data_IF_187242303325
#
_entry.id   IF_187242303325
#
_cell.length_a   1.000
_cell.length_b   1.000
_cell.length_c   1.000
_cell.angle_alpha   90.00
_cell.angle_beta   90.00
_cell.angle_gamma   90.00
#
_symmetry.space_group_name_H-M   'P 1'
#
loop_
_entity.id
_entity.type
_entity.pdbx_description
1 polymer ?
#
# COMPACT_ATOMS: atom_id res chain seq x y z
N UNK A 1 0.02 -11.19 13.43
CA UNK A 1 -0.08 -9.75 12.00
C UNK A 1 -1.97 -9.75 12.34
N UNK A 2 -2.43 -8.58 12.28
CA UNK A 2 -3.83 -7.97 12.37
C UNK A 2 -4.05 -7.46 11.28
N UNK A 3 -5.18 -7.40 10.71
CA UNK A 3 -6.41 -7.04 9.54
C UNK A 3 -6.93 -5.82 10.00
N UNK A 4 -5.89 -4.55 9.26
CA UNK A 4 -6.57 -3.27 9.50
C UNK A 4 -8.29 -3.32 8.25
N UNK A 5 -8.88 -2.22 8.79
CA UNK A 5 -10.02 -2.02 7.99
C UNK A 5 -9.62 0.00 7.95
N UNK A 6 -9.75 0.48 6.70
CA UNK A 6 -9.57 2.20 6.76
C UNK A 6 -10.04 2.40 5.95
N UNK A 7 -9.79 3.84 6.21
CA UNK A 7 -11.04 4.87 5.23
C UNK A 7 -9.84 6.13 4.83
N UNK A 8 -9.80 6.24 3.50
CA UNK A 8 -9.12 7.47 2.59
C UNK A 8 -9.67 8.75 3.64
N UNK A 9 -8.98 9.74 3.71
CA UNK A 9 -9.41 11.36 4.02
C UNK A 9 -10.05 12.31 3.15
N UNK A 10 -9.14 11.75 1.78
CA UNK A 10 -9.05 12.46 0.67
C UNK A 10 -9.70 12.19 -0.61
N UNK A 11 -9.69 10.83 0.04
CA UNK A 11 -10.44 10.08 -1.53
C UNK A 11 -11.20 9.05 -0.77
N UNK A 12 -12.49 8.88 -1.29
CA UNK A 12 -13.63 7.69 -1.21
C UNK A 12 -13.06 6.15 -1.40
N UNK A 13 -12.51 5.87 -0.36
CA UNK A 13 -11.31 4.72 -0.80
C UNK A 13 -11.35 3.65 0.66
N UNK A 14 -11.95 2.53 0.80
CA UNK A 14 -12.18 1.80 1.68
C UNK A 14 -10.48 0.87 1.16
N UNK A 15 -9.61 0.78 2.47
CA UNK A 15 -8.58 -0.17 2.27
C UNK A 15 -8.42 -1.59 3.21
N UNK A 16 -8.22 -2.44 3.05
CA UNK A 16 -7.76 -3.54 3.92
C UNK A 16 -6.76 -3.80 4.08
N UNK A 17 -6.01 -4.01 5.00
CA UNK A 17 -4.40 -4.31 5.03
C UNK A 17 -4.00 -5.16 6.00
N UNK A 18 -2.62 -5.97 5.97
CA UNK A 18 -2.49 -7.18 6.76
C UNK A 18 -1.20 -6.50 7.47
N UNK A 19 -1.02 -5.84 9.12
CA UNK A 19 0.30 -5.79 9.34
C UNK A 19 0.81 -6.72 10.44
N UNK A 20 2.08 -6.83 10.69
CA UNK A 20 2.60 -7.08 11.48
C UNK A 20 2.78 -5.79 12.67
N UNK A 21 1.80 -5.97 13.33
CA UNK A 21 1.34 -5.34 14.55
C UNK A 21 2.58 -5.67 16.06
N UNK A 22 3.41 -6.83 15.72
CA UNK A 22 4.34 -6.89 16.95
C UNK A 22 5.74 -5.90 16.82
N UNK A 23 5.89 -5.37 15.68
CA UNK A 23 6.98 -4.67 15.11
C UNK A 23 6.88 -3.53 14.33
N UNK A 24 5.30 -3.06 14.40
CA UNK A 24 4.87 -1.72 13.81
C UNK A 24 3.23 -2.03 14.39
N UNK A 25 2.84 -1.45 15.78
CA UNK A 25 2.14 -1.24 16.64
C UNK A 25 1.03 -0.23 15.86
N UNK A 26 -0.37 -0.47 15.84
CA UNK A 26 -1.21 0.56 14.98
C UNK A 26 -2.45 -0.04 15.82
N UNK A 27 -2.55 1.38 16.61
CA UNK A 27 -4.28 1.62 17.67
C UNK A 27 -5.54 1.97 16.66
N UNK A 28 -6.55 1.83 17.28
CA UNK A 28 -7.92 1.82 16.17
C UNK A 28 -7.51 3.31 16.70
N UNK A 29 -8.12 4.04 15.34
CA UNK A 29 -8.28 5.48 15.26
C UNK A 29 -7.23 6.09 14.96
N UNK A 30 -5.53 5.50 14.69
CA UNK A 30 -4.73 6.19 14.65
C UNK A 30 -4.76 6.42 13.02
N UNK A 31 -4.03 7.60 12.58
CA UNK A 31 -3.89 8.09 10.91
C UNK A 31 -2.77 7.71 10.41
N UNK A 32 -2.30 7.04 9.50
CA UNK A 32 -1.15 7.19 8.93
C UNK A 32 -1.11 7.71 7.12
N UNK A 33 0.15 7.63 7.12
CA UNK A 33 0.38 8.15 5.33
C UNK A 33 0.65 7.22 4.21
N UNK A 34 -0.44 6.30 3.76
CA UNK A 34 0.40 5.33 2.89
C UNK A 34 0.66 6.01 1.37
N UNK A 35 1.64 5.03 0.63
CA UNK A 35 2.63 5.25 -0.33
C UNK A 35 2.54 4.05 -0.87
N UNK A 36 1.80 4.10 -1.98
CA UNK A 36 2.41 3.09 -3.11
C UNK A 36 3.51 3.21 -4.55
N UNK A 37 4.83 2.48 -4.19
CA UNK A 37 5.54 3.14 -5.06
C UNK A 37 6.47 1.22 -6.12
N UNK A 38 6.24 1.65 -6.96
CA UNK A 38 7.20 0.66 -8.02
C UNK A 38 8.68 0.79 -8.03
N UNK A 39 9.39 1.11 -7.41
CA UNK A 39 10.87 1.17 -7.02
C UNK A 39 11.07 1.95 -5.91
N UNK A 40 12.01 1.71 -4.78
CA UNK A 40 12.30 2.13 -3.44
C UNK A 40 13.78 3.53 -4.12
N UNK A 41 13.95 3.74 -5.77
CA UNK A 41 15.11 4.67 -5.59
C UNK A 41 14.02 5.84 -6.16
N UNK A 42 14.71 7.07 -5.54
CA UNK A 42 13.78 8.49 -5.35
C UNK A 42 13.78 8.57 -7.27
N UNK A 43 15.28 8.44 -8.13
CA UNK A 43 15.28 9.20 -9.53
C UNK A 43 13.87 8.04 -10.05
N UNK A 44 13.51 7.07 -9.48
CA UNK A 44 12.56 6.61 -10.47
C UNK A 44 12.70 5.40 -11.50
N UNK A 45 14.65 4.70 -11.19
CA UNK A 45 14.77 4.10 -12.13
C UNK A 45 13.98 2.38 -11.72
N UNK A 46 14.26 1.59 -12.36
CA UNK A 46 13.26 0.23 -12.15
C UNK A 46 13.56 -0.42 -10.96
N UNK A 47 13.01 -1.05 -10.43
CA UNK A 47 13.45 -2.12 -9.85
C UNK A 47 13.66 -3.05 -10.42
N UNK A 48 15.21 -3.54 -9.86
CA UNK A 48 15.97 -4.64 -10.92
C UNK A 48 15.41 -6.22 -10.22
N UNK A 49 15.11 -6.39 -8.83
CA UNK A 49 14.27 -7.17 -8.35
C UNK A 49 15.29 -7.89 -7.23
N UNK A 50 16.43 -7.06 -7.07
CA UNK A 50 17.32 -7.68 -5.95
C UNK A 50 17.51 -6.78 -4.94
N UNK A 51 17.22 -6.80 -3.78
CA UNK A 51 17.09 -6.35 -2.46
C UNK A 51 18.42 -6.52 -1.78
N UNK A 52 19.49 -5.14 -1.95
CA UNK A 52 20.12 -5.41 -0.47
C UNK A 52 20.28 -4.55 0.84
N UNK A 53 20.04 -5.09 2.02
CA UNK A 53 19.64 -4.46 3.11
C UNK A 53 20.53 -3.91 3.84
N UNK A 54 21.72 -4.05 3.35
CA UNK A 54 23.34 -3.15 3.70
C UNK A 54 23.62 -2.06 2.59
N UNK A 55 22.98 -1.91 1.93
CA UNK A 55 22.94 -0.33 0.99
C UNK A 55 22.17 0.42 1.82
N UNK A 56 23.81 1.80 1.64
CA UNK A 56 23.32 2.43 2.35
C UNK A 56 22.35 3.96 1.47
N UNK A 57 22.59 3.76 0.30
CA UNK A 57 22.16 4.62 -0.49
C UNK A 57 20.87 5.37 0.30
N UNK A 58 20.61 6.62 -0.02
CA UNK A 58 19.05 7.33 0.56
C UNK A 58 18.06 6.56 -0.74
N UNK A 59 16.69 6.30 0.07
CA UNK A 59 16.08 5.75 -0.33
C UNK A 59 14.49 6.35 0.02
N UNK A 60 13.43 5.82 -0.93
CA UNK A 60 11.74 6.46 -0.29
C UNK A 60 11.49 6.14 0.76
N UNK A 61 12.06 4.79 1.50
CA UNK A 61 11.92 4.01 2.39
C UNK A 61 11.91 4.41 3.59
N UNK A 62 13.20 5.54 3.74
CA UNK A 62 13.95 6.42 4.99
C UNK A 62 13.15 7.73 5.52
N UNK A 63 11.51 7.87 4.80
CA UNK A 63 10.63 8.78 5.31
C UNK A 63 9.37 8.27 5.42
N UNK A 64 9.75 6.64 5.45
CA UNK A 64 8.10 5.74 6.38
C UNK A 64 9.03 5.11 7.08
N UNK A 65 7.89 4.42 8.28
CA UNK A 65 8.07 3.62 9.34
C UNK A 65 7.90 2.36 9.16
N UNK A 66 6.42 1.47 8.48
CA UNK A 66 6.89 0.32 8.17
C UNK A 66 7.29 0.76 6.29
N UNK A 67 7.63 -0.48 5.83
CA UNK A 67 7.53 -1.01 4.18
C UNK A 67 7.32 -2.18 4.04
N UNK A 68 6.75 -2.82 3.03
CA UNK A 68 6.27 -3.91 2.42
C UNK A 68 6.43 -3.99 1.05
N UNK A 69 6.87 -4.72 0.87
CA UNK A 69 7.13 -5.24 -1.06
C UNK A 69 6.76 -6.49 -1.21
N UNK A 70 5.73 -6.67 -2.34
CA UNK A 70 4.26 -7.13 -2.75
C UNK A 70 4.34 -7.24 -4.22
N UNK A 71 3.42 -8.33 -4.73
CA UNK A 71 2.72 -8.45 -6.28
C UNK A 71 1.45 -8.11 -6.35
N UNK A 72 1.18 -7.23 -7.24
CA UNK A 72 -0.42 -7.09 -7.61
C UNK A 72 -1.10 -8.36 -7.68
N UNK A 73 -1.69 -9.57 -7.18
CA UNK A 73 -2.31 -10.62 -8.06
C UNK A 73 -3.57 -10.61 -8.77
N UNK A 74 -4.52 -9.88 -8.12
CA UNK A 74 -5.97 -9.83 -8.83
C UNK A 74 -6.15 -8.15 -8.97
N UNK A 75 -6.65 -7.83 -9.82
CA UNK A 75 -7.36 -6.97 -9.92
C UNK A 75 -9.06 -7.28 -10.67
N UNK A 76 -10.05 -6.37 -9.58
CA UNK A 76 -11.15 -6.66 -10.01
C UNK A 76 -12.02 -5.22 -10.19
N UNK A 77 -13.14 -5.69 -11.63
CA UNK A 77 -13.67 -4.14 -11.56
C UNK A 77 -15.01 -4.21 -10.51
N UNK A 78 -15.81 -3.30 -10.42
CA UNK A 78 -16.67 -2.73 -10.02
C UNK A 78 -17.71 -3.78 -10.59
N UNK A 79 -18.57 -4.71 -10.28
CA UNK A 79 -19.80 -5.44 -10.80
C UNK A 79 -21.07 -4.71 -10.93
N UNK A 80 -20.90 -3.96 -9.43
CA UNK A 80 -22.63 -3.35 -9.51
C UNK A 80 -22.28 -2.10 -10.22
N UNK A 81 -21.65 -1.14 -11.17
CA UNK A 81 -21.95 -0.61 -11.97
C UNK A 81 -22.51 -0.89 -13.53
N UNK A 82 -22.33 -2.22 -13.47
CA UNK A 82 -22.54 -2.76 -14.89
C UNK A 82 -23.78 -3.32 -15.34
N UNK A 83 -24.57 -3.39 -13.83
CA UNK A 83 -25.96 -4.10 -13.98
C UNK A 83 -26.82 -2.65 -14.06
N UNK A 84 -26.76 -1.19 -13.35
CA UNK A 84 -27.45 -0.10 -13.94
C UNK A 84 -27.19 0.57 -15.58
N UNK A 85 -26.50 0.38 -16.26
CA UNK A 85 -26.11 0.17 -17.82
C UNK A 85 -26.75 -0.30 -18.55
N UNK A 86 -27.82 -1.61 -18.09
CA UNK A 86 -28.70 -2.40 -18.95
C UNK A 86 -29.53 -2.27 -18.54
N UNK A 87 -29.80 -1.75 -17.62
CA UNK A 87 -31.94 -1.37 -17.75
C UNK A 87 -32.41 0.25 -17.95
N UNK A 88 -31.39 0.85 -18.78
CA UNK A 88 -31.62 1.48 -19.51
C UNK A 88 -32.41 1.72 -21.07
#
# INVERSE_FOLDING_TARGET
VSRLHCESESFKMDLILDVNIQIYPVDLGDKFRLVIASTLYEDGTLDDGEYNPTDDRPSRADQFEYVMYGKVYRIEGDETSTEAATRL
#
